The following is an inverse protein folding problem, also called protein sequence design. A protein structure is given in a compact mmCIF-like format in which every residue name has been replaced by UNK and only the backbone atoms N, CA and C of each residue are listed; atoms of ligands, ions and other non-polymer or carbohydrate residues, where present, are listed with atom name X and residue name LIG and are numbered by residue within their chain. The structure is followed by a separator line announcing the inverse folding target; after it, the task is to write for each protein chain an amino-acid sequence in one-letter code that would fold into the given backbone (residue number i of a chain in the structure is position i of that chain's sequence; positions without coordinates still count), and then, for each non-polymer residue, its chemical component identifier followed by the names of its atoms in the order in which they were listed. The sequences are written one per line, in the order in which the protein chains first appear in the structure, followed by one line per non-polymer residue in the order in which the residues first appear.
data_IF_879939695997
#
_entry.id   IF_879939695997
#
_cell.length_a   1.000
_cell.length_b   1.000
_cell.length_c   1.000
_cell.angle_alpha   90.00
_cell.angle_beta   90.00
_cell.angle_gamma   90.00
#
_symmetry.space_group_name_H-M   'P 1'
#
loop_
_entity.id
_entity.type
_entity.pdbx_description
1 polymer ?
#
# COMPACT_ATOMS: atom_id res chain seq x y z
N UNK A 1 4.35 -13.57 -12.76
CA UNK A 1 3.77 -14.25 -11.32
C UNK A 1 3.64 -12.91 -10.74
N UNK A 2 2.62 -13.11 -10.04
CA UNK A 2 2.19 -11.54 -8.98
C UNK A 2 3.27 -11.81 -8.08
N UNK A 3 3.39 -10.44 -7.70
CA UNK A 3 3.96 -9.41 -6.75
C UNK A 3 3.38 -8.34 -5.95
N UNK A 4 2.84 -9.30 -4.75
CA UNK A 4 1.83 -8.89 -4.02
C UNK A 4 2.04 -8.86 -2.50
N UNK A 5 2.07 -8.04 -1.53
CA UNK A 5 2.17 -7.59 -0.41
C UNK A 5 0.82 -7.82 0.59
N UNK A 6 0.38 -8.52 1.68
CA UNK A 6 -0.58 -8.01 2.14
C UNK A 6 -0.43 -8.09 3.96
N UNK A 7 -0.99 -6.83 4.12
CA UNK A 7 -1.01 -6.75 5.78
C UNK A 7 -2.27 -6.81 6.26
N UNK A 8 -2.13 -7.22 7.35
CA UNK A 8 -3.69 -6.96 8.55
C UNK A 8 -2.81 -6.14 9.42
N UNK A 9 -3.98 -5.08 9.45
CA UNK A 9 -3.94 -3.96 10.33
C UNK A 9 -5.25 -3.46 10.74
N UNK A 10 -5.54 -3.59 12.08
CA UNK A 10 -6.58 -3.58 12.84
C UNK A 10 -7.96 -4.59 12.60
N UNK A 11 -7.42 -6.00 11.93
CA UNK A 11 -8.44 -6.60 11.67
C UNK A 11 -9.09 -6.57 9.98
N UNK A 12 -8.22 -5.27 9.37
CA UNK A 12 -8.34 -5.47 7.61
C UNK A 12 -7.49 -5.86 7.38
N UNK A 13 -7.35 -5.78 5.98
CA UNK A 13 -6.58 -6.88 4.98
C UNK A 13 -6.28 -5.85 3.72
N UNK A 14 -4.87 -5.36 3.72
CA UNK A 14 -3.89 -4.44 2.92
C UNK A 14 -3.50 -5.23 1.90
N UNK A 15 -3.73 -4.75 0.66
CA UNK A 15 -2.82 -5.90 -0.26
C UNK A 15 -2.71 -5.13 -1.15
N UNK A 16 -0.96 -5.06 -1.46
CA UNK A 16 -0.41 -4.20 -2.03
C UNK A 16 0.31 -4.93 -3.80
N UNK A 17 -0.18 -4.37 -5.04
CA UNK A 17 0.60 -4.82 -6.22
C UNK A 17 1.62 -3.96 -5.96
N UNK A 18 2.67 -4.77 -6.18
CA UNK A 18 4.16 -4.15 -5.95
C UNK A 18 4.52 -4.12 -7.41
N UNK A 19 4.19 -5.07 -8.37
CA UNK A 19 4.30 -4.45 -9.64
C UNK A 19 3.48 -3.14 -10.60
N UNK A 20 2.63 -2.54 -9.82
CA UNK A 20 1.93 -0.95 -10.00
C UNK A 20 2.55 -0.30 -9.34
N UNK A 21 3.15 -0.38 -8.17
CA UNK A 21 3.46 0.85 -6.65
C UNK A 21 4.65 1.40 -7.56
N UNK A 22 4.49 2.89 -7.69
CA UNK A 22 5.77 3.50 -7.69
C UNK A 22 6.25 3.80 -6.72
N UNK A 23 5.79 3.97 -5.02
CA UNK A 23 6.94 4.52 -4.28
C UNK A 23 5.73 4.38 -2.77
N UNK A 24 5.95 4.09 -1.87
CA UNK A 24 5.91 4.70 -0.44
C UNK A 24 6.24 6.32 0.34
N UNK A 25 5.36 6.46 0.91
CA UNK A 25 5.53 7.28 1.31
C UNK A 25 5.09 7.59 3.14
N UNK A 26 6.09 7.55 4.12
CA UNK A 26 5.92 7.47 5.28
C UNK A 26 4.80 8.77 5.97
N UNK A 27 4.24 8.88 6.74
CA UNK A 27 3.57 10.19 7.06
C UNK A 27 3.02 9.75 8.79
N UNK A 28 3.92 10.23 9.51
CA UNK A 28 3.02 10.21 11.15
C UNK A 28 2.26 8.56 11.46
N UNK A 29 1.13 8.15 11.34
CA UNK A 29 0.64 7.59 11.88
C UNK A 29 -0.09 6.40 9.93
N UNK A 30 0.70 6.75 9.41
CA UNK A 30 -0.06 5.84 7.94
C UNK A 30 1.47 5.74 7.07
N UNK A 31 1.36 5.13 6.29
CA UNK A 31 1.92 4.88 4.75
C UNK A 31 0.79 4.86 3.72
N UNK A 32 1.82 5.97 2.89
CA UNK A 32 0.88 6.19 1.40
C UNK A 32 1.49 5.28 0.53
N UNK A 33 0.65 4.68 -0.12
CA UNK A 33 0.85 3.89 -1.22
C UNK A 33 0.77 4.88 -2.62
N UNK A 34 1.32 4.56 -3.72
CA UNK A 34 0.84 5.91 -4.97
C UNK A 34 1.66 4.40 -6.18
N UNK A 35 0.21 4.29 -6.80
CA UNK A 35 0.88 3.55 -8.09
C UNK A 35 0.61 4.00 -9.37
N UNK A 36 1.18 4.06 -10.32
CA UNK A 36 1.41 3.93 -11.59
C UNK A 36 0.21 4.63 -12.05
N UNK A 37 -1.15 3.93 -11.98
CA UNK A 37 -2.81 4.46 -12.27
C UNK A 37 -2.53 5.58 -12.10
N UNK A 38 -2.02 6.58 -11.37
CA UNK A 38 -2.42 7.70 -10.48
C UNK A 38 -3.34 7.28 -9.00
N UNK A 39 -3.74 6.07 -9.04
CA UNK A 39 -4.25 5.38 -7.51
C UNK A 39 -3.70 5.39 -5.94
N UNK A 40 -4.21 6.19 -5.29
CA UNK A 40 -3.29 6.08 -4.29
C UNK A 40 -4.24 6.02 -2.79
N UNK A 41 -3.59 5.28 -1.99
CA UNK A 41 -4.21 4.40 -0.64
C UNK A 41 -3.32 4.88 0.20
N UNK A 42 -3.87 4.71 2.00
CA UNK A 42 -3.03 4.81 3.02
C UNK A 42 -3.51 3.24 3.50
N UNK A 43 -2.16 3.19 4.16
CA UNK A 43 -2.45 1.54 5.60
C UNK A 43 -1.93 2.25 6.84
N UNK A 44 -2.83 2.25 7.95
CA UNK A 44 -2.94 3.03 9.24
C UNK A 44 -1.59 1.69 9.89
N UNK A 45 -0.37 2.47 9.45
CA UNK A 45 0.53 1.51 10.16
C UNK A 45 2.24 2.28 9.92
#
# INVERSE_FOLDING_TARGET
MENKLCFSVYGELYVVDLDRMLYFEADDHYTHVYYSSGTHFMIPF
#
